data_IF_599923179362
#
_entry.id   IF_599923179362
#
_cell.length_a   1.000
_cell.length_b   1.000
_cell.length_c   1.000
_cell.angle_alpha   90.00
_cell.angle_beta   90.00
_cell.angle_gamma   90.00
#
_symmetry.space_group_name_H-M   'P 1'
#
loop_
_entity.id
_entity.type
_entity.pdbx_description
1 polymer ?
#
# COMPACT_ATOMS: atom_id res chain seq x y z
N UNK A 1 12.11 18.24 -0.67
CA UNK A 1 12.54 16.64 -1.15
C UNK A 1 13.10 16.84 -2.32
N UNK A 2 12.59 16.87 -3.27
CA UNK A 2 12.98 17.07 -4.92
C UNK A 2 14.37 17.99 -4.84
N UNK A 3 14.63 19.33 -4.28
CA UNK A 3 15.82 20.00 -3.95
C UNK A 3 16.72 19.44 -3.90
N UNK A 4 16.93 18.38 -2.72
CA UNK A 4 17.74 17.59 -2.04
C UNK A 4 18.62 16.37 -2.74
N UNK A 5 17.55 15.86 -3.66
CA UNK A 5 17.92 15.06 -4.68
C UNK A 5 19.16 15.43 -5.27
N UNK A 6 20.04 13.98 -5.30
CA UNK A 6 20.65 14.69 -6.74
C UNK A 6 20.98 14.19 -8.01
N UNK A 7 21.41 14.52 -9.06
CA UNK A 7 21.00 13.93 -10.52
C UNK A 7 20.56 12.32 -10.27
N UNK A 8 19.78 12.46 -10.90
CA UNK A 8 19.33 10.21 -10.93
C UNK A 8 19.12 9.65 -10.19
N UNK A 9 18.74 10.83 -8.86
CA UNK A 9 18.08 10.60 -7.45
C UNK A 9 17.02 9.54 -7.42
N UNK A 10 16.33 8.71 -6.82
CA UNK A 10 15.15 8.41 -6.87
C UNK A 10 14.33 8.76 -5.42
N UNK A 11 13.06 9.13 -6.22
CA UNK A 11 11.99 9.80 -4.91
C UNK A 11 10.81 8.33 -4.99
N UNK A 12 10.23 8.49 -3.82
CA UNK A 12 9.22 7.23 -3.49
C UNK A 12 8.01 8.22 -2.87
N UNK A 13 7.08 8.69 -3.06
CA UNK A 13 5.79 9.25 -2.76
C UNK A 13 4.90 8.13 -2.72
N UNK A 14 4.09 7.76 -0.81
CA UNK A 14 3.51 6.70 -0.62
C UNK A 14 2.32 7.19 0.72
N UNK A 15 1.57 7.36 -0.12
CA UNK A 15 0.41 8.12 0.81
C UNK A 15 -1.22 7.64 0.34
N UNK A 16 -2.20 8.05 1.47
CA UNK A 16 -3.37 8.30 1.13
C UNK A 16 -3.95 8.86 0.23
N UNK A 17 -4.76 8.55 -0.76
CA UNK A 17 -5.66 8.85 -1.71
C UNK A 17 -6.49 10.10 -1.58
N UNK A 18 -6.24 11.01 -2.03
CA UNK A 18 -8.05 11.79 -2.04
C UNK A 18 -9.28 11.25 -2.72
N UNK A 19 -8.96 10.57 -3.63
CA UNK A 19 -10.12 9.60 -4.10
C UNK A 19 -10.53 8.51 -3.54
N UNK A 20 -10.56 8.18 -2.54
CA UNK A 20 -10.76 7.01 -1.54
C UNK A 20 -12.21 6.54 -1.47
N UNK A 21 -13.05 7.12 -2.32
CA UNK A 21 -14.62 7.38 -2.11
C UNK A 21 -14.62 6.04 -2.92
N UNK A 22 -15.96 5.05 -2.35
CA UNK A 22 -15.55 3.82 -2.70
C UNK A 22 -14.71 2.48 -2.31
N UNK A 23 -13.78 3.01 -1.27
CA UNK A 23 -13.04 1.69 -1.01
C UNK A 23 -13.88 0.71 0.33
N UNK A 24 -12.83 -0.20 0.56
CA UNK A 24 -13.73 -0.89 1.59
C UNK A 24 -13.83 -0.52 3.06
N UNK A 25 -12.80 0.43 2.95
CA UNK A 25 -12.61 0.99 4.62
C UNK A 25 -13.83 2.16 4.63
N UNK A 26 -14.00 2.62 3.66
CA UNK A 26 -15.24 3.94 3.83
C UNK A 26 -16.42 3.20 3.21
N UNK A 27 -16.78 2.12 2.49
CA UNK A 27 -18.22 1.26 2.67
C UNK A 27 -18.03 0.37 4.80
N UNK A 28 -17.01 0.23 5.07
CA UNK A 28 -17.36 -0.46 6.51
C UNK A 28 -17.56 0.66 7.00
N UNK A 29 -17.25 2.18 6.89
CA UNK A 29 -17.56 3.21 7.43
C UNK A 29 -19.16 3.62 7.13
N UNK A 30 -19.69 3.18 6.22
CA UNK A 30 -21.01 4.05 6.08
C UNK A 30 -21.65 2.84 6.67
N UNK A 31 -21.36 1.85 7.10
CA UNK A 31 -22.24 0.77 7.66
C UNK A 31 -22.01 0.64 9.27
N UNK A 32 -21.28 0.80 9.47
CA UNK A 32 -20.89 0.96 11.06
C UNK A 32 -21.18 1.80 11.89
N UNK A 33 -20.81 2.93 11.36
CA UNK A 33 -20.76 4.59 11.80
C UNK A 33 -22.66 4.83 11.74
N UNK A 34 -23.08 4.27 11.28
CA UNK A 34 -25.37 4.46 11.02
C UNK A 34 -25.52 3.42 12.25
N UNK A 35 -25.15 2.39 12.91
CA UNK A 35 -25.47 1.32 13.45
C UNK A 35 -24.65 0.74 14.60
N UNK A 36 -23.12 1.21 14.56
CA UNK A 36 -23.21 0.25 15.51
C UNK A 36 -21.12 0.66 15.94
N UNK A 37 -20.38 1.92 15.45
CA UNK A 37 -18.92 2.43 15.78
C UNK A 37 -19.02 3.65 16.33
N UNK A 38 -18.31 3.60 17.18
CA UNK A 38 -17.86 4.79 18.00
C UNK A 38 -16.68 4.72 17.49
N UNK A 39 -16.47 6.08 16.56
CA UNK A 39 -14.79 6.53 16.49
C UNK A 39 -14.71 7.65 16.90
N UNK A 40 -14.65 7.95 18.49
CA UNK A 40 -14.14 9.08 19.30
C UNK A 40 -12.67 9.42 19.07
N UNK A 41 -11.54 8.27 18.17
CA UNK A 41 -10.33 8.65 18.06
C UNK A 41 -9.55 8.95 16.76
N UNK A 42 -10.28 8.81 15.55
CA UNK A 42 -9.80 9.15 14.52
C UNK A 42 -10.38 10.31 13.65
N UNK A 43 -11.29 11.43 14.31
CA UNK A 43 -11.78 12.50 13.00
C UNK A 43 -10.48 12.87 12.45
N UNK A 44 -9.41 13.04 12.66
CA UNK A 44 -8.21 13.68 11.76
C UNK A 44 -7.85 12.63 10.74
N UNK A 45 -7.63 11.22 11.07
CA UNK A 45 -6.86 10.27 10.05
C UNK A 45 -7.46 10.31 9.06
N UNK A 46 -8.73 10.84 8.65
CA UNK A 46 -9.33 9.85 7.73
C UNK A 46 -10.14 11.54 6.78
N UNK A 47 -9.60 12.85 7.25
CA UNK A 47 -10.20 14.30 6.19
C UNK A 47 -9.86 13.97 5.11
N UNK A 48 -10.57 13.87 4.39
CA UNK A 48 -10.08 13.57 2.45
C UNK A 48 -9.88 15.29 1.98
N UNK A 49 -9.72 16.15 2.76
CA UNK A 49 -9.13 17.39 2.15
C UNK A 49 -7.80 17.70 2.37
N UNK A 50 -7.00 16.80 3.89
CA UNK A 50 -5.71 16.08 4.07
C UNK A 50 -5.16 15.56 3.29
N UNK A 51 -5.65 14.92 2.83
CA UNK A 51 -4.98 14.06 1.56
C UNK A 51 -4.81 14.43 0.25
N UNK A 52 -3.81 13.67 -0.73
CA UNK A 52 -3.37 13.60 -1.87
C UNK A 52 -3.69 12.99 -2.69
N UNK A 53 -4.02 13.87 -4.04
CA UNK A 53 -4.50 13.45 -5.24
C UNK A 53 -3.18 13.31 -5.96
N UNK A 54 -3.06 11.82 -6.84
CA UNK A 54 -2.15 10.94 -7.07
C UNK A 54 -1.64 11.46 -8.18
N UNK A 55 -2.74 12.22 -9.39
CA UNK A 55 -2.19 12.88 -10.61
C UNK A 55 -2.10 14.34 -10.29
N UNK A 56 -2.52 15.02 -9.06
CA UNK A 56 -2.10 16.36 -8.49
C UNK A 56 -0.28 16.34 -8.50
N UNK A 57 -0.03 15.01 -7.38
CA UNK A 57 1.27 15.39 -7.07
C UNK A 57 2.04 14.30 -8.03
N UNK A 58 1.67 13.77 -9.50
CA UNK A 58 2.13 13.47 -10.55
C UNK A 58 2.88 14.81 -11.32
N UNK A 59 2.27 15.68 -11.61
CA UNK A 59 1.75 17.11 -12.59
C UNK A 59 3.05 17.73 -11.66
N UNK A 60 2.71 17.92 -10.35
CA UNK A 60 3.67 18.62 -9.51
C UNK A 60 5.16 18.11 -9.64
N UNK A 61 5.36 16.98 -9.47
CA UNK A 61 6.79 16.33 -9.93
C UNK A 61 7.11 16.55 -11.09
N UNK A 62 6.31 16.57 -11.94
CA UNK A 62 7.17 16.90 -13.40
C UNK A 62 7.26 18.11 -13.72
N UNK A 63 7.10 19.31 -13.08
CA UNK A 63 7.42 20.47 -12.69
C UNK A 63 8.60 21.02 -11.89
N UNK A 64 9.01 19.64 -11.18
CA UNK A 64 10.50 19.58 -10.85
C UNK A 64 11.19 19.05 -11.27
N UNK A 65 11.33 18.55 -12.40
CA UNK A 65 12.33 17.75 -13.08
C UNK A 65 12.41 16.53 -12.38
N UNK A 66 11.35 16.24 -11.94
CA UNK A 66 11.36 14.45 -12.43
C UNK A 66 11.03 14.14 -13.55
N UNK A 67 11.14 12.71 -13.60
CA UNK A 67 11.21 12.27 -15.05
C UNK A 67 11.19 10.26 -14.66
N UNK A 68 10.55 9.64 -15.65
CA UNK A 68 9.94 8.15 -14.85
C UNK A 68 9.51 8.01 -13.77
N UNK A 69 7.91 9.48 -14.00
CA UNK A 69 6.82 8.80 -12.86
C UNK A 69 6.03 7.64 -13.13
N UNK A 70 6.26 6.96 -12.59
CA UNK A 70 5.27 5.67 -12.42
C UNK A 70 4.39 5.73 -11.30
N UNK A 71 2.88 5.91 -11.06
CA UNK A 71 2.17 5.93 -10.28
C UNK A 71 1.44 4.64 -10.49
N UNK A 72 1.29 4.26 -9.18
CA UNK A 72 0.58 2.67 -8.57
C UNK A 72 -0.41 2.97 -7.71
N UNK A 73 -1.22 2.02 -7.98
CA UNK A 73 -2.52 2.15 -6.99
C UNK A 73 -2.61 1.20 -6.28
N UNK A 74 -2.72 1.32 -4.70
CA UNK A 74 -3.46 -0.32 -3.45
C UNK A 74 -4.01 0.03 -3.21
N UNK A 75 -4.60 -0.95 -2.42
CA UNK A 75 -6.17 -0.80 -1.59
C UNK A 75 -7.37 -0.22 -2.68
N UNK A 76 -7.57 -0.89 -3.54
CA UNK A 76 -8.85 -0.82 -4.24
C UNK A 76 -10.11 -2.09 -3.55
N UNK A 77 -11.32 -1.61 -3.77
CA UNK A 77 -12.62 -1.53 -2.88
C UNK A 77 -12.21 -3.35 -2.41
N UNK A 78 -12.13 -4.21 -3.46
CA UNK A 78 -12.22 -5.31 -3.97
C UNK A 78 -11.28 -6.10 -3.36
N UNK A 79 -10.16 -5.94 -3.19
CA UNK A 79 -8.57 -6.16 -2.47
C UNK A 79 -8.87 -5.96 -1.49
N UNK A 80 -9.03 -4.68 -0.81
CA UNK A 80 -8.96 -4.59 0.75
C UNK A 80 -9.92 -5.52 1.17
N UNK A 81 -11.30 -5.54 0.81
CA UNK A 81 -12.29 -6.39 1.08
C UNK A 81 -11.32 -7.70 1.64
N UNK A 82 -11.32 -8.65 0.28
CA UNK A 82 -10.66 -9.83 0.45
C UNK A 82 -9.75 -9.72 1.27
N UNK A 83 -8.48 -9.57 1.75
CA UNK A 83 -7.66 -8.77 2.43
C UNK A 83 -8.26 -9.01 3.86
N UNK A 84 -9.26 -8.16 4.38
CA UNK A 84 -9.72 -8.36 5.71
C UNK A 84 -10.69 -9.77 5.65
N UNK A 85 -11.34 -10.38 4.68
CA UNK A 85 -11.87 -11.59 4.86
C UNK A 85 -10.92 -12.90 5.03
N UNK A 86 -9.79 -12.58 4.45
CA UNK A 86 -8.65 -13.38 4.54
C UNK A 86 -8.18 -13.47 5.87
N UNK A 87 -8.10 -12.31 6.52
CA UNK A 87 -7.65 -12.28 7.77
C UNK A 87 -8.65 -12.68 8.78
N UNK A 88 -9.96 -12.45 8.71
CA UNK A 88 -11.50 -13.15 9.43
C UNK A 88 -11.11 -14.71 9.41
N UNK A 89 -10.68 -15.08 8.22
CA UNK A 89 -10.91 -16.37 8.09
C UNK A 89 -9.42 -16.88 8.88
N UNK A 90 -8.12 -16.39 8.81
CA UNK A 90 -7.32 -17.01 9.88
C UNK A 90 -7.08 -16.17 11.23
N UNK A 91 -7.88 -15.35 11.56
CA UNK A 91 -8.44 -15.41 13.07
C UNK A 91 -9.73 -16.65 13.80
N UNK A 92 -10.34 -16.62 12.78
CA UNK A 92 -11.19 -18.15 12.88
C UNK A 92 -10.12 -19.24 13.37
N UNK A 93 -9.14 -19.35 12.84
CA UNK A 93 -8.25 -20.23 13.13
C UNK A 93 -7.71 -20.26 14.37
N UNK A 94 -7.30 -19.56 14.91
CA UNK A 94 -6.41 -18.68 16.05
C UNK A 94 -7.51 -19.03 17.05
N UNK A 95 -8.63 -18.95 17.10
CA UNK A 95 -9.58 -18.77 18.01
C UNK A 95 -9.42 -20.27 19.10
N UNK A 96 -8.94 -21.23 18.15
CA UNK A 96 -9.01 -23.07 18.67
C UNK A 96 -7.94 -22.86 19.86
N UNK A 97 -6.76 -22.43 20.20
CA UNK A 97 -6.03 -22.14 20.85
C UNK A 97 -6.09 -21.02 22.02
N UNK A 98 -6.44 -21.42 23.39
CA UNK A 98 -6.67 -20.88 24.88
C UNK A 98 -5.22 -20.69 25.09
N UNK A 99 -4.55 -19.39 24.86
CA UNK A 99 -3.53 -19.20 25.25
C UNK A 99 -4.08 -18.92 26.68
N UNK A 100 -3.69 -20.10 27.80
CA UNK A 100 -3.70 -20.14 29.24
C UNK A 100 -2.32 -19.33 29.13
N UNK A 101 -2.77 -18.12 29.60
CA UNK A 101 -1.43 -16.68 30.57
C UNK A 101 -0.06 -16.55 29.78
N UNK A 102 0.06 -15.41 30.14
CA UNK A 102 1.65 -15.01 29.59
C UNK A 102 2.48 -15.53 30.34
N UNK A 103 3.40 -16.51 30.78
CA UNK A 103 4.65 -16.47 31.42
C UNK A 103 5.68 -15.70 30.79
N UNK A 104 5.82 -14.12 30.96
CA UNK A 104 6.65 -13.63 30.21
C UNK A 104 8.38 -14.69 30.70
N UNK A 105 8.40 -15.72 30.11
CA UNK A 105 9.70 -16.39 29.87
C UNK A 105 10.07 -16.62 28.41
N UNK A 106 10.78 -16.05 27.60
CA UNK A 106 11.09 -16.15 26.35
C UNK A 106 12.46 -17.27 26.40
N UNK A 107 12.30 -18.41 26.23
CA UNK A 107 12.57 -19.47 26.10
C UNK A 107 13.03 -19.45 24.72
N UNK A 108 13.64 -19.54 23.91
CA UNK A 108 13.86 -19.63 22.45
C UNK A 108 13.53 -21.17 21.84
N UNK A 109 12.18 -21.47 21.45
CA UNK A 109 12.12 -22.57 20.77
C UNK A 109 12.59 -22.90 19.94
N UNK A 110 13.70 -23.87 19.85
CA UNK A 110 14.23 -24.86 18.46
C UNK A 110 13.40 -24.51 17.47
N UNK A 111 14.10 -24.06 16.19
CA UNK A 111 13.65 -23.71 14.91
C UNK A 111 12.89 -25.25 14.71
N UNK A 112 11.27 -25.18 14.99
CA UNK A 112 10.77 -26.49 14.26
C UNK A 112 10.87 -26.42 13.07
N UNK A 113 11.49 -27.04 12.51
CA UNK A 113 11.84 -26.86 10.72
C UNK A 113 10.62 -27.98 10.17
N UNK A 114 9.85 -27.90 10.71
CA UNK A 114 8.48 -28.87 10.07
C UNK A 114 7.27 -28.39 10.49
N UNK A 115 6.81 -27.46 9.47
CA UNK A 115 5.32 -26.70 9.59
C UNK A 115 4.65 -28.25 8.65
N UNK A 116 3.74 -28.64 9.90
CA UNK A 116 2.97 -29.70 9.67
C UNK A 116 2.31 -29.02 8.23
N UNK A 117 1.75 -30.49 6.80
CA UNK A 117 1.28 -29.69 6.00
C UNK A 117 0.40 -29.37 6.07
N UNK A 118 -0.62 -28.05 5.66
CA UNK A 118 -1.89 -27.89 5.67
C UNK A 118 -2.85 -29.04 5.18
N UNK A 119 -3.76 -29.12 6.15
CA UNK A 119 -5.04 -30.13 5.88
C UNK A 119 -5.60 -29.91 4.83
N UNK A 120 -6.60 -31.23 3.94
CA UNK A 120 -6.69 -31.10 2.65
C UNK A 120 -8.10 -30.20 2.52
N UNK A 121 -8.62 -29.66 3.61
CA UNK A 121 -9.15 -28.54 3.67
C UNK A 121 -9.10 -26.97 2.98
N UNK A 122 -7.26 -27.15 3.95
CA UNK A 122 -6.63 -25.55 3.14
C UNK A 122 -6.24 -25.76 2.00
N UNK A 123 -5.08 -27.12 1.58
CA UNK A 123 -5.24 -27.20 0.06
C UNK A 123 -6.47 -26.31 -1.07
N UNK A 124 -7.65 -26.93 -0.64
CA UNK A 124 -8.61 -26.76 -1.34
C UNK A 124 -9.14 -24.83 -1.01
N UNK A 125 -8.90 -24.58 -0.12
CA UNK A 125 -9.08 -22.64 0.45
C UNK A 125 -7.79 -22.49 -0.26
N UNK A 126 -7.15 -22.83 -0.37
CA UNK A 126 -5.67 -21.93 -1.08
C UNK A 126 -5.93 -22.09 -2.64
N UNK A 127 -6.42 -23.11 -3.14
CA UNK A 127 -6.88 -23.32 -4.34
C UNK A 127 -8.02 -22.26 -5.06
N UNK A 128 -8.88 -22.30 -3.99
CA UNK A 128 -10.30 -21.02 -4.05
C UNK A 128 -9.42 -20.07 -4.11
N UNK A 129 -8.94 -19.52 -3.32
CA UNK A 129 -7.92 -18.35 -3.19
C UNK A 129 -7.33 -17.79 -3.86
N UNK A 130 -6.36 -18.87 -4.96
CA UNK A 130 -5.65 -18.24 -5.63
C UNK A 130 -6.36 -18.37 -7.66
N UNK A 131 -7.58 -18.63 -7.14
CA UNK A 131 -8.40 -18.72 -8.21
C UNK A 131 -8.93 -16.97 -8.15
N UNK A 132 -9.83 -16.73 -7.04
CA UNK A 132 -11.06 -16.03 -6.83
C UNK A 132 -10.00 -14.58 -6.59
N UNK A 133 -8.33 -14.40 -6.12
CA UNK A 133 -7.13 -13.39 -5.90
C UNK A 133 -7.86 -12.39 -7.42
N UNK A 134 -7.08 -13.40 -8.30
CA UNK A 134 -6.91 -12.85 -9.66
C UNK A 134 -8.10 -11.83 -10.72
N UNK A 135 -9.44 -12.73 -10.31
CA UNK A 135 -11.26 -12.24 -10.53
C UNK A 135 -11.32 -11.28 -9.46
N UNK A 136 -11.11 -11.10 -8.29
CA UNK A 136 -10.67 -9.76 -7.84
C UNK A 136 -9.96 -9.07 -8.12
N UNK A 137 -8.86 -8.94 -8.60
CA UNK A 137 -8.22 -7.89 -9.25
C UNK A 137 -8.50 -7.43 -10.36
N UNK A 138 -9.61 -8.39 -11.18
CA UNK A 138 -9.60 -8.00 -12.66
C UNK A 138 -11.20 -6.99 -12.35
N UNK A 139 -11.55 -7.04 -11.54
CA UNK A 139 -12.96 -6.44 -11.77
C UNK A 139 -12.26 -4.96 -10.24
N UNK A 140 -11.36 -5.36 -10.04
CA UNK A 140 -10.79 -3.87 -9.24
C UNK A 140 -10.19 -3.14 -10.19
N UNK A 141 -10.29 -3.40 -11.64
CA UNK A 141 -9.48 -2.58 -12.34
C UNK A 141 -9.90 -1.44 -13.30
N UNK A 142 -11.35 -1.28 -13.45
CA UNK A 142 -12.14 -0.28 -13.47
C UNK A 142 -11.78 1.14 -12.41
N UNK A 143 -11.81 0.47 -10.74
CA UNK A 143 -11.60 1.56 -10.14
C UNK A 143 -10.27 1.96 -10.42
N UNK A 144 -9.10 1.45 -9.96
CA UNK A 144 -7.36 1.61 -10.46
C UNK A 144 -7.24 2.67 -11.87
N UNK A 145 -8.07 2.39 -12.46
CA UNK A 145 -8.36 2.89 -13.55
C UNK A 145 -8.63 4.35 -13.89
N UNK A 146 -10.23 5.09 -12.85
CA UNK A 146 -10.51 6.35 -12.71
C UNK A 146 -9.44 6.92 -11.42
N UNK A 147 -8.66 5.44 -10.79
CA UNK A 147 -7.91 6.36 -9.66
C UNK A 147 -8.96 6.26 -8.14
N UNK A 148 -9.65 5.49 -7.79
CA UNK A 148 -10.86 5.05 -7.25
C UNK A 148 -9.49 3.81 -6.03
N UNK A 149 -9.11 4.72 -4.94
CA UNK A 149 -7.97 3.55 -4.21
C UNK A 149 -8.16 4.22 -2.91
N UNK A 150 -7.45 3.21 -1.45
CA UNK A 150 -7.41 3.60 -0.66
C UNK A 150 -5.78 4.11 -0.66
N UNK A 151 -5.19 4.48 -1.59
CA UNK A 151 -4.04 5.22 -1.60
C UNK A 151 -3.30 4.98 -2.91
N UNK A 152 -1.65 5.70 -3.04
CA UNK A 152 -1.24 5.17 -4.16
C UNK A 152 0.55 5.88 -3.80
N UNK A 153 0.88 4.81 -4.59
CA UNK A 153 2.62 4.88 -4.92
C UNK A 153 3.17 6.14 -5.95
N UNK A 154 3.89 6.71 -5.41
CA UNK A 154 4.33 7.79 -6.94
C UNK A 154 6.00 7.45 -6.79
N UNK A 155 6.39 6.91 -8.02
CA UNK A 155 7.95 6.70 -7.72
C UNK A 155 8.66 7.48 -9.05
N UNK A 156 9.49 8.41 -8.79
CA UNK A 156 10.35 9.14 -10.18
C UNK A 156 11.79 9.71 -9.90
N UNK A 157 12.73 10.03 -10.95
CA UNK A 157 13.57 10.34 -10.99
C UNK A 157 14.48 11.32 -11.45
N UNK A 158 14.87 12.24 -10.35
CA UNK A 158 15.18 13.17 -10.69
C UNK A 158 15.78 13.49 -11.79
N UNK A 159 15.81 13.77 -13.20
CA UNK A 159 16.25 14.32 -14.34
C UNK A 159 17.89 14.80 -14.21
N UNK A 160 18.86 14.07 -15.02
CA UNK A 160 19.96 14.55 -15.17
C UNK A 160 20.35 15.27 -15.93
N UNK A 161 20.60 16.89 -15.39
CA UNK A 161 21.02 17.96 -16.10
C UNK A 161 22.70 18.01 -16.54
N UNK A 162 22.57 17.37 -18.18
CA UNK A 162 23.90 17.11 -18.71
C UNK A 162 24.94 18.35 -18.56
N UNK A 163 24.84 19.48 -17.96
CA UNK A 163 25.35 20.34 -17.64
C UNK A 163 26.90 20.29 -16.69
N UNK A 164 27.15 19.34 -16.36
CA UNK A 164 28.83 18.77 -15.56
C UNK A 164 29.77 18.31 -15.91
N UNK A 165 29.73 17.67 -17.55
CA UNK A 165 30.98 17.64 -18.24
C UNK A 165 32.16 18.41 -18.65
N UNK A 166 31.24 19.45 -19.58
CA UNK A 166 32.23 20.26 -19.89
C UNK A 166 33.05 21.30 -19.14
N UNK A 167 32.70 21.69 -18.38
CA UNK A 167 33.59 23.04 -17.54
C UNK A 167 34.73 22.44 -16.25
N UNK A 168 35.40 21.19 -16.50
CA UNK A 168 36.49 20.65 -16.01
C UNK A 168 37.51 20.61 -16.95
N UNK A 169 36.91 20.51 -17.90
CA UNK A 169 38.53 20.03 -18.93
C UNK A 169 38.92 20.94 -20.08
N UNK A 170 38.85 22.26 -19.02
CA UNK A 170 39.65 23.70 -20.13
C UNK A 170 41.29 23.60 -19.22
N UNK A 171 42.02 23.14 -19.39
CA UNK A 171 43.91 23.51 -19.44
C UNK A 171 43.66 24.69 -18.86
N UNK A 172 44.09 25.20 -17.46
CA UNK A 172 44.59 26.43 -17.10
C UNK A 172 45.57 26.68 -18.25
N UNK A 173 45.08 28.04 -19.05
CA UNK A 173 46.68 28.26 -19.78
C UNK A 173 47.00 29.57 -18.93
N UNK A 174 48.10 29.48 -18.44
CA UNK A 174 49.00 30.31 -17.43
C UNK A 174 50.24 29.99 -17.22
#
# INVERSE_FOLDING_TARGET
MVRVLKPGGKLLVYTLNKKQFFTWHWFLRLITFRKLGVDKGHLDDHDPEKFLNANEVKKFLETKNMTKLKKTYFDTFFTLAFNELLYLILQYRGKGKSENSPSCVFKPKKPQLAVPPPPFKWKLLNRILNIVYPLFYLIDTPFRLIGASNGFFLQGVKHQSHQREESVNEPLQG
#
